data_IF_476875101425
#
_entry.id   IF_476875101425
#
_cell.length_a   1.000
_cell.length_b   1.000
_cell.length_c   1.000
_cell.angle_alpha   90.00
_cell.angle_beta   90.00
_cell.angle_gamma   90.00
#
_symmetry.space_group_name_H-M   'P 1'
#
loop_
_entity.id
_entity.type
_entity.pdbx_description
1 polymer ?
#
# COMPACT_ATOMS: atom_id res chain seq x y z
N UNK A 1 -8.35 -19.65 -3.91
CA UNK A 1 -9.23 -19.73 -3.01
C UNK A 1 -9.66 -18.75 -3.06
N UNK A 2 -10.78 -18.04 -3.09
CA UNK A 2 -11.31 -16.37 -2.82
C UNK A 2 -11.47 -16.46 -1.30
N UNK A 3 -11.50 -15.37 -0.89
CA UNK A 3 -11.56 -15.12 0.65
C UNK A 3 -12.85 -13.93 0.56
N UNK A 4 -13.93 -14.63 1.52
CA UNK A 4 -14.73 -13.81 1.57
C UNK A 4 -14.49 -12.37 2.32
N UNK A 5 -15.15 -11.30 2.14
CA UNK A 5 -14.85 -10.37 3.59
C UNK A 5 -16.33 -9.73 3.62
N UNK A 6 -17.01 -9.27 4.35
CA UNK A 6 -18.17 -8.60 4.76
C UNK A 6 -17.87 -7.33 5.91
N UNK A 7 -18.84 -6.75 5.75
CA UNK A 7 -18.52 -5.62 6.37
C UNK A 7 -20.14 -4.59 6.79
N UNK A 8 -20.35 -4.36 7.69
CA UNK A 8 -21.39 -3.14 8.10
C UNK A 8 -21.30 -1.73 7.65
N UNK A 9 -21.92 -1.43 6.47
CA UNK A 9 -22.24 -0.20 6.06
C UNK A 9 -22.70 0.86 6.93
N UNK A 10 -22.78 1.96 7.10
CA UNK A 10 -23.30 2.97 7.50
C UNK A 10 -24.82 3.46 6.35
N UNK A 11 -25.77 3.97 6.97
CA UNK A 11 -27.15 3.91 5.51
C UNK A 11 -26.68 4.88 4.76
N UNK A 12 -25.91 5.94 4.81
CA UNK A 12 -25.15 6.82 3.56
C UNK A 12 -24.84 5.61 2.77
N UNK A 13 -23.63 5.01 3.32
CA UNK A 13 -23.06 4.18 2.59
C UNK A 13 -23.73 2.86 1.44
N UNK A 14 -24.83 2.52 2.42
CA UNK A 14 -25.76 1.40 1.60
C UNK A 14 -26.79 1.99 0.63
N UNK A 15 -27.07 3.14 0.83
CA UNK A 15 -28.04 4.08 0.09
C UNK A 15 -26.80 4.38 -1.39
N UNK A 16 -26.02 5.03 -1.02
CA UNK A 16 -24.51 5.53 -2.24
C UNK A 16 -24.45 3.91 -3.45
N UNK A 17 -24.17 2.86 -2.86
CA UNK A 17 -23.77 2.01 -2.76
C UNK A 17 -24.86 1.09 -3.71
N UNK A 18 -25.82 1.18 -3.67
CA UNK A 18 -27.19 0.71 -4.38
C UNK A 18 -27.64 1.67 -5.56
N UNK A 19 -27.39 3.30 -5.33
CA UNK A 19 -27.35 4.00 -6.53
C UNK A 19 -26.45 3.90 -7.63
N UNK A 20 -25.03 3.70 -7.01
CA UNK A 20 -23.89 3.67 -7.62
C UNK A 20 -24.44 1.99 -8.60
N UNK A 21 -24.38 1.13 -7.87
CA UNK A 21 -24.59 -0.52 -8.54
C UNK A 21 -25.81 -0.45 -9.50
N UNK A 22 -26.75 0.17 -9.44
CA UNK A 22 -28.18 0.64 -10.92
C UNK A 22 -27.08 0.94 -12.00
N UNK A 23 -26.16 2.65 -11.67
CA UNK A 23 -25.43 3.29 -12.24
C UNK A 23 -25.08 2.04 -13.17
N UNK A 24 -24.13 1.37 -12.56
CA UNK A 24 -22.87 0.77 -13.32
C UNK A 24 -23.62 -0.68 -13.77
N UNK A 25 -25.41 -1.10 -13.63
CA UNK A 25 -26.07 -1.87 -14.01
C UNK A 25 -25.02 -3.50 -13.46
N UNK A 26 -24.71 -3.29 -12.33
CA UNK A 26 -24.24 -4.19 -11.68
C UNK A 26 -24.86 -4.94 -10.08
N UNK A 27 -24.33 -5.60 -9.23
CA UNK A 27 -24.52 -5.95 -7.96
C UNK A 27 -23.75 -4.97 -6.99
N UNK A 28 -24.58 -4.95 -6.00
CA UNK A 28 -23.72 -4.24 -4.79
C UNK A 28 -22.57 -4.68 -4.63
N UNK A 29 -22.50 -6.16 -4.26
CA UNK A 29 -21.18 -6.88 -3.83
C UNK A 29 -20.20 -6.52 -4.99
N UNK A 30 -20.35 -6.44 -6.27
CA UNK A 30 -19.56 -6.18 -7.64
C UNK A 30 -19.22 -4.62 -7.48
N UNK A 31 -19.95 -4.02 -6.91
CA UNK A 31 -19.26 -2.54 -7.17
C UNK A 31 -18.22 -2.32 -6.05
N UNK A 32 -18.92 -2.86 -4.57
CA UNK A 32 -17.77 -2.92 -3.88
C UNK A 32 -16.52 -2.85 -4.06
N UNK A 33 -16.37 -4.49 -4.62
CA UNK A 33 -15.86 -5.54 -5.06
C UNK A 33 -14.64 -4.65 -6.38
N UNK A 34 -15.23 -4.12 -6.98
CA UNK A 34 -14.54 -2.89 -8.42
C UNK A 34 -14.12 -1.86 -7.44
N UNK A 35 -14.72 -0.78 -6.31
CA UNK A 35 -14.49 0.39 -5.92
C UNK A 35 -13.35 -0.37 -5.11
N UNK A 36 -13.16 -0.82 -4.18
CA UNK A 36 -12.00 -1.56 -3.62
C UNK A 36 -10.84 -2.05 -4.30
N UNK A 37 -10.71 -2.71 -5.45
CA UNK A 37 -10.20 -3.24 -6.48
C UNK A 37 -9.30 -2.06 -6.64
N UNK A 38 -9.83 -1.08 -7.00
CA UNK A 38 -9.42 0.50 -8.11
C UNK A 38 -8.91 1.53 -6.99
N UNK A 39 -9.35 1.25 -5.62
CA UNK A 39 -8.85 1.92 -4.49
C UNK A 39 -7.40 1.47 -4.29
N UNK A 40 -7.40 0.31 -3.98
CA UNK A 40 -6.17 -0.89 -3.75
C UNK A 40 -5.03 -0.70 -5.17
N UNK A 41 -5.22 -0.33 -6.14
CA UNK A 41 -4.15 -0.20 -7.32
C UNK A 41 -4.24 1.49 -7.24
N UNK A 42 -4.96 2.11 -6.84
CA UNK A 42 -4.65 3.65 -6.92
C UNK A 42 -3.56 4.20 -5.69
N UNK A 43 -3.85 2.99 -4.65
CA UNK A 43 -2.99 3.09 -3.27
C UNK A 43 -1.43 2.88 -4.29
N UNK A 44 -1.51 1.38 -4.86
CA UNK A 44 -0.28 1.21 -5.58
C UNK A 44 0.26 1.52 -7.02
N UNK A 45 -0.85 2.38 -7.54
CA UNK A 45 -0.24 3.02 -9.06
C UNK A 45 0.35 4.26 -8.53
N UNK A 46 -0.19 4.79 -7.55
CA UNK A 46 0.77 6.38 -6.41
C UNK A 46 1.66 6.08 -6.59
N UNK A 47 2.22 4.44 -6.38
CA UNK A 47 3.72 3.97 -6.17
C UNK A 47 4.26 3.41 -7.72
N UNK A 48 3.77 3.47 -8.71
CA UNK A 48 3.89 2.97 -9.87
C UNK A 48 3.76 4.12 -10.87
N UNK A 49 2.84 4.74 -11.12
CA UNK A 49 2.83 6.35 -12.14
C UNK A 49 4.01 7.09 -12.30
N UNK A 50 4.75 7.25 -11.05
CA UNK A 50 5.69 7.77 -11.16
C UNK A 50 6.74 7.82 -12.20
N UNK A 51 6.46 6.44 -12.56
CA UNK A 51 7.57 5.85 -13.73
C UNK A 51 7.46 5.52 -15.07
N UNK A 52 6.03 6.38 -15.18
CA UNK A 52 5.96 5.80 -16.86
C UNK A 52 5.57 6.85 -18.06
N UNK A 53 6.83 7.78 -17.99
CA UNK A 53 6.38 8.59 -19.30
C UNK A 53 8.17 8.61 -19.55
N UNK A 54 8.71 8.04 -20.31
CA UNK A 54 9.93 7.48 -20.89
C UNK A 54 9.91 6.69 -21.88
N UNK A 55 9.82 7.08 -23.62
CA UNK A 55 9.79 6.38 -24.71
C UNK A 55 11.16 5.85 -24.37
N UNK A 56 11.09 4.97 -24.80
CA UNK A 56 12.18 3.94 -25.07
C UNK A 56 12.95 4.45 -25.83
N UNK A 57 14.69 3.96 -25.65
CA UNK A 57 15.24 3.88 -26.23
C UNK A 57 16.69 2.71 -25.54
N UNK A 58 16.87 1.90 -26.38
CA UNK A 58 18.11 1.14 -26.38
C UNK A 58 18.58 1.53 -25.77
N UNK A 59 19.32 0.11 -25.22
CA UNK A 59 20.67 -0.55 -24.70
C UNK A 59 21.85 0.32 -24.05
N UNK A 60 22.56 -0.24 -22.99
CA UNK A 60 23.92 0.26 -22.73
C UNK A 60 23.91 1.55 -21.95
N UNK A 61 23.66 1.84 -20.38
CA UNK A 61 25.12 2.51 -20.15
C UNK A 61 24.88 2.14 -18.72
N UNK A 62 25.65 1.27 -17.59
CA UNK A 62 25.37 1.30 -15.88
C UNK A 62 25.81 2.57 -15.67
N UNK A 63 24.74 3.63 -15.32
CA UNK A 63 24.53 4.67 -14.03
C UNK A 63 24.60 3.87 -12.80
N UNK A 64 24.86 3.60 -12.13
CA UNK A 64 25.04 3.95 -10.65
C UNK A 64 24.20 4.75 -10.20
N UNK A 65 23.17 5.11 -10.38
CA UNK A 65 22.45 6.11 -8.97
C UNK A 65 22.60 5.57 -7.70
N UNK A 66 23.17 6.10 -7.15
CA UNK A 66 24.18 5.96 -5.36
C UNK A 66 22.64 5.80 -4.99
N UNK A 67 21.98 4.38 -4.59
CA UNK A 67 20.40 4.53 -3.75
C UNK A 67 20.93 5.50 -3.03
N UNK A 68 20.06 6.63 -2.19
CA UNK A 68 20.04 7.16 -1.17
C UNK A 68 19.29 6.11 -0.07
N UNK A 69 20.06 6.60 1.34
CA UNK A 69 20.27 5.24 1.86
C UNK A 69 18.66 5.16 2.38
N UNK A 70 17.87 4.03 2.13
CA UNK A 70 16.37 3.54 2.59
C UNK A 70 16.41 4.35 4.02
N UNK A 71 15.11 4.28 4.27
CA UNK A 71 14.75 5.14 5.39
C UNK A 71 14.97 4.02 6.86
N UNK A 72 14.97 2.77 6.59
CA UNK A 72 15.68 2.06 7.27
C UNK A 72 17.00 2.13 8.00
N UNK A 73 17.66 2.25 6.81
CA UNK A 73 18.76 2.76 7.37
C UNK A 73 19.20 3.87 8.00
N UNK A 74 18.56 4.86 7.69
CA UNK A 74 18.54 6.14 8.44
C UNK A 74 18.20 6.50 9.84
N UNK A 75 17.32 5.38 9.89
CA UNK A 75 16.47 4.79 11.36
C UNK A 75 16.83 3.77 11.67
N UNK A 76 18.07 3.39 12.32
CA UNK A 76 18.17 1.67 12.21
C UNK A 76 17.62 1.52 14.09
N UNK A 77 17.39 2.54 15.00
CA UNK A 77 17.06 2.78 16.01
C UNK A 77 15.16 2.68 16.26
N UNK A 78 14.78 2.35 15.34
CA UNK A 78 13.52 2.45 15.08
C UNK A 78 12.66 1.42 14.62
N UNK A 79 13.43 0.79 14.03
CA UNK A 79 12.50 -0.70 13.91
C UNK A 79 13.55 -2.07 14.39
N UNK A 80 12.92 -3.35 14.11
CA UNK A 80 13.93 -4.53 14.21
C UNK A 80 13.30 -5.75 13.63
N UNK A 81 14.13 -6.83 13.40
CA UNK A 81 13.43 -7.64 12.69
C UNK A 81 13.08 -8.74 14.01
N UNK A 82 11.79 -8.83 13.91
CA UNK A 82 10.80 -9.88 14.87
C UNK A 82 11.16 -10.98 14.91
N UNK A 83 11.16 -12.16 16.04
CA UNK A 83 11.57 -13.77 15.67
C UNK A 83 10.03 -14.16 15.09
N UNK A 84 8.96 -13.75 14.55
CA UNK A 84 7.75 -14.26 13.98
C UNK A 84 7.94 -14.29 12.50
N UNK A 85 6.94 -15.62 12.48
CA UNK A 85 7.51 -16.31 10.95
C UNK A 85 6.41 -15.54 10.17
N UNK A 86 5.17 -14.40 10.67
CA UNK A 86 4.43 -14.15 10.10
C UNK A 86 4.78 -12.51 9.59
N UNK A 87 6.10 -11.91 9.99
CA UNK A 87 6.26 -10.87 9.77
C UNK A 87 7.91 -10.49 9.51
N UNK A 88 8.49 -10.41 8.56
CA UNK A 88 9.89 -9.88 8.85
C UNK A 88 10.11 -8.73 9.37
N UNK A 89 9.40 -7.46 9.66
CA UNK A 89 9.72 -6.08 9.97
C UNK A 89 9.22 -5.48 10.98
N UNK A 90 9.42 -4.97 12.25
CA UNK A 90 8.73 -4.43 12.86
C UNK A 90 9.44 -2.64 13.00
N UNK A 91 8.30 -1.62 13.17
CA UNK A 91 8.66 -0.26 13.29
C UNK A 91 8.13 -0.09 14.64
N UNK A 92 9.10 1.11 15.17
CA UNK A 92 8.22 1.66 16.46
C UNK A 92 7.59 2.82 16.06
N UNK A 93 7.05 3.55 16.59
CA UNK A 93 5.61 4.56 16.28
C UNK A 93 6.22 5.61 16.89
N UNK A 94 5.94 6.67 17.12
CA UNK A 94 6.39 7.90 17.97
C UNK A 94 5.14 7.67 19.34
N UNK A 95 4.28 7.19 19.11
CA UNK A 95 3.45 7.31 20.01
C UNK A 95 3.13 5.84 21.15
N UNK A 96 4.69 5.27 20.60
CA UNK A 96 5.14 3.92 21.38
C UNK A 96 4.63 2.80 21.54
N UNK A 97 3.25 2.93 20.05
CA UNK A 97 2.65 1.44 19.46
C UNK A 97 4.32 0.57 18.43
N UNK A 98 3.81 -0.29 18.04
CA UNK A 98 4.60 -1.18 17.44
C UNK A 98 3.85 -1.41 15.98
N UNK A 99 4.36 -1.24 14.97
CA UNK A 99 3.84 -2.14 13.89
C UNK A 99 4.49 -3.04 12.91
N UNK A 100 3.96 -4.19 12.41
CA UNK A 100 4.13 -5.32 11.85
C UNK A 100 4.00 -5.13 10.44
N UNK A 101 5.50 -5.66 9.74
CA UNK A 101 5.90 -5.46 8.09
C UNK A 101 5.77 -6.48 7.57
N UNK A 102 5.80 -6.85 6.42
CA UNK A 102 6.05 -8.05 6.09
C UNK A 102 7.06 -8.51 4.92
N UNK A 103 7.80 -7.09 4.54
CA UNK A 103 7.89 -6.26 3.57
C UNK A 103 9.25 -4.86 3.93
N UNK A 104 9.98 -5.19 3.43
CA UNK A 104 11.36 -4.04 4.17
C UNK A 104 10.44 -2.48 3.52
N UNK A 105 10.14 -2.88 2.26
CA UNK A 105 9.36 -1.12 1.62
C UNK A 105 8.02 -0.65 2.57
N UNK A 106 7.31 -1.80 2.91
CA UNK A 106 6.44 -0.92 3.86
C UNK A 106 6.83 -0.77 5.32
N UNK A 107 7.89 -1.08 5.92
CA UNK A 107 8.33 -0.87 7.19
C UNK A 107 9.13 0.86 6.39
N UNK A 108 9.93 0.77 5.97
CA UNK A 108 10.51 1.70 5.11
C UNK A 108 9.36 2.87 5.07
N UNK A 109 8.32 2.61 4.37
CA UNK A 109 7.41 3.78 4.21
C UNK A 109 6.55 4.31 5.55
N UNK A 110 6.92 2.93 6.46
CA UNK A 110 6.36 4.06 7.73
C UNK A 110 7.41 4.30 8.65
N UNK A 111 8.18 3.95 8.32
CA UNK A 111 9.31 5.03 9.21
C UNK A 111 9.66 6.54 7.95
N UNK A 112 9.71 6.38 7.05
CA UNK A 112 9.55 7.87 6.64
C UNK A 112 8.33 8.90 7.07
N UNK A 113 6.99 8.01 6.74
CA UNK A 113 5.78 8.78 7.56
C UNK A 113 6.11 9.41 9.06
N UNK A 114 6.89 8.99 9.87
CA UNK A 114 6.54 8.95 11.23
C UNK A 114 7.57 9.98 11.67
N UNK A 115 8.92 9.94 10.62
CA UNK A 115 10.26 10.48 11.28
C UNK A 115 11.07 11.24 10.44
N UNK A 116 10.69 11.32 9.45
CA UNK A 116 10.93 12.49 8.07
C UNK A 116 9.64 13.31 7.80
#
# INVERSE_FOLDING_TARGET
MGKTISFVATEKLAEWLEEESERRMTTISSTAQQLLAEKYREEQQGEDTAARDVPEPEDEDVGEEDPEPDALDRHPDKWYHPDSKQHDYAVHLSEGDRKYYKTRDGAAKRLRREYE
#
